data_IF_770822033015
#
_entry.id   IF_770822033015
#
_cell.length_a   1.000
_cell.length_b   1.000
_cell.length_c   1.000
_cell.angle_alpha   90.00
_cell.angle_beta   90.00
_cell.angle_gamma   90.00
#
_symmetry.space_group_name_H-M   'P 1'
#
loop_
_entity.id
_entity.type
_entity.pdbx_description
1 polymer ?
#
# COMPACT_ATOMS: atom_id res chain seq x y z
N UNK A 1 -82.75 9.15 10.29
CA UNK A 1 -82.16 9.45 9.70
C UNK A 1 -80.60 9.41 10.04
N UNK A 2 -80.13 8.40 9.96
CA UNK A 2 -78.78 8.05 10.78
C UNK A 2 -77.46 8.99 9.69
N UNK A 3 -77.12 9.89 9.54
CA UNK A 3 -75.96 10.13 8.71
C UNK A 3 -74.65 9.16 9.61
N UNK A 4 -74.26 8.74 8.94
CA UNK A 4 -72.45 8.06 9.39
C UNK A 4 -71.42 8.68 8.76
N UNK A 5 -70.65 9.45 9.66
CA UNK A 5 -69.30 10.38 8.89
C UNK A 5 -68.28 9.09 8.96
N UNK A 6 -67.72 8.67 7.99
CA UNK A 6 -66.46 8.21 7.74
C UNK A 6 -65.39 8.92 8.00
N UNK A 7 -64.58 9.14 9.55
CA UNK A 7 -63.23 9.77 9.20
C UNK A 7 -62.18 8.45 8.36
N UNK A 8 -61.64 9.30 7.56
CA UNK A 8 -60.41 8.69 7.03
C UNK A 8 -59.61 9.55 7.45
N UNK A 9 -58.72 8.34 8.43
CA UNK A 9 -57.50 8.75 8.69
C UNK A 9 -56.40 8.27 8.18
N UNK A 10 -55.38 9.26 7.78
CA UNK A 10 -54.44 9.56 6.21
C UNK A 10 -53.02 8.69 7.74
N UNK A 11 -52.46 7.40 7.28
CA UNK A 11 -51.45 7.28 7.76
C UNK A 11 -50.03 8.12 6.71
N UNK A 12 -49.45 8.97 7.02
CA UNK A 12 -48.90 9.79 6.85
C UNK A 12 -47.38 8.31 7.13
N UNK A 13 -46.90 7.54 6.42
CA UNK A 13 -45.74 6.82 5.95
C UNK A 13 -44.32 7.59 6.68
N UNK A 14 -43.87 7.79 7.38
CA UNK A 14 -42.26 8.84 6.76
C UNK A 14 -41.50 7.44 7.14
N UNK A 15 -41.12 7.61 5.50
CA UNK A 15 -39.93 6.60 5.19
C UNK A 15 -38.86 7.08 5.70
N UNK A 16 -37.96 6.76 7.14
CA UNK A 16 -36.58 6.90 7.33
C UNK A 16 -35.22 6.27 5.98
N UNK A 17 -34.94 7.17 5.30
CA UNK A 17 -33.82 6.86 4.55
C UNK A 17 -32.73 6.45 5.08
N UNK A 18 -32.50 5.77 5.38
CA UNK A 18 -30.78 5.30 6.08
C UNK A 18 -30.13 5.66 5.17
N UNK A 19 -29.43 6.35 5.92
CA UNK A 19 -27.86 6.96 5.34
C UNK A 19 -27.07 5.64 5.25
N UNK A 20 -26.88 4.95 4.01
CA UNK A 20 -25.89 4.17 3.34
C UNK A 20 -24.61 4.89 2.79
N UNK A 21 -24.50 6.12 3.07
CA UNK A 21 -23.57 7.10 2.18
C UNK A 21 -22.03 7.02 2.75
N UNK A 22 -21.97 6.90 4.26
CA UNK A 22 -21.11 6.91 4.93
C UNK A 22 -19.71 5.68 4.73
N UNK A 23 -19.83 5.05 3.79
CA UNK A 23 -18.82 3.63 3.62
C UNK A 23 -18.14 4.48 2.58
N UNK A 24 -18.43 5.11 1.35
CA UNK A 24 -17.72 5.85 0.43
C UNK A 24 -16.58 7.01 0.29
N UNK A 25 -16.28 7.49 1.72
CA UNK A 25 -15.73 8.58 2.26
C UNK A 25 -14.67 8.25 2.68
N UNK A 26 -14.31 6.88 2.80
CA UNK A 26 -12.47 7.04 3.04
C UNK A 26 -11.76 6.18 1.66
N UNK A 27 -11.91 7.09 0.74
CA UNK A 27 -10.82 6.31 -0.31
C UNK A 27 -9.12 7.55 -0.43
N UNK A 28 -8.92 7.15 1.11
CA UNK A 28 -7.08 7.35 1.28
C UNK A 28 -6.94 6.32 1.60
N UNK A 29 -6.72 5.45 1.15
CA UNK A 29 -5.68 3.88 1.75
C UNK A 29 -4.95 4.02 2.50
N UNK A 30 -5.51 3.64 3.59
CA UNK A 30 -4.58 3.79 4.90
C UNK A 30 -3.33 3.59 4.80
N UNK A 31 -2.18 4.59 5.00
CA UNK A 31 -0.77 5.14 4.60
C UNK A 31 -0.47 3.96 5.68
N UNK A 32 0.95 3.07 5.84
CA UNK A 32 1.25 2.27 6.12
C UNK A 32 2.29 3.42 7.19
N UNK A 33 1.91 2.68 8.84
CA UNK A 33 2.27 3.61 9.92
C UNK A 33 3.65 3.71 9.98
N UNK A 34 4.30 2.37 9.59
CA UNK A 34 5.77 2.43 9.80
C UNK A 34 7.12 3.74 9.10
N UNK A 35 7.64 4.08 9.59
CA UNK A 35 8.85 4.98 9.15
C UNK A 35 10.19 4.46 9.07
N UNK A 36 10.47 2.90 9.43
CA UNK A 36 11.93 2.48 9.46
C UNK A 36 11.89 1.28 8.21
N UNK A 37 12.63 1.71 7.23
CA UNK A 37 13.06 0.54 6.49
C UNK A 37 13.12 -1.12 6.53
N UNK A 38 13.76 -1.26 7.87
CA UNK A 38 13.28 -2.85 8.31
C UNK A 38 11.96 -3.03 9.08
N UNK A 39 11.47 -1.49 9.08
CA UNK A 39 10.08 -1.88 9.76
C UNK A 39 8.90 -2.17 8.53
N UNK A 40 9.51 -1.50 7.73
CA UNK A 40 8.60 -1.40 6.46
C UNK A 40 8.93 -2.71 5.63
N UNK A 41 9.77 -3.15 5.66
CA UNK A 41 10.35 -4.38 4.52
C UNK A 41 9.41 -5.59 5.41
N UNK A 42 9.67 -5.92 6.76
CA UNK A 42 8.68 -6.87 7.05
C UNK A 42 7.12 -6.79 7.33
N UNK A 43 6.81 -5.07 6.98
CA UNK A 43 5.53 -5.43 7.11
C UNK A 43 4.74 -5.66 5.91
N UNK A 44 5.17 -5.56 4.18
CA UNK A 44 4.97 -5.90 3.31
C UNK A 44 5.57 -6.43 2.15
N UNK A 45 6.90 -5.93 2.35
CA UNK A 45 7.73 -6.44 1.64
C UNK A 45 8.24 -8.42 1.63
N UNK A 46 8.38 -8.47 2.70
CA UNK A 46 8.46 -10.27 3.33
C UNK A 46 7.60 -11.06 2.96
N UNK A 47 6.33 -10.66 2.51
CA UNK A 47 5.58 -11.44 2.46
C UNK A 47 5.41 -11.98 1.12
N UNK A 48 6.59 -11.55 0.24
CA UNK A 48 6.44 -11.99 -1.00
C UNK A 48 8.10 -12.45 -0.97
N UNK A 49 9.02 -11.09 -0.80
CA UNK A 49 11.08 -11.55 -0.72
C UNK A 49 10.98 -12.65 0.26
N UNK A 50 10.01 -12.80 1.42
CA UNK A 50 10.80 -13.57 2.27
C UNK A 50 11.97 -12.78 3.54
N UNK A 51 11.82 -12.79 4.82
CA UNK A 51 12.14 -12.40 6.04
C UNK A 51 14.01 -11.80 5.70
N UNK A 52 14.60 -12.97 5.16
CA UNK A 52 15.80 -13.10 4.21
C UNK A 52 16.07 -12.37 3.59
N UNK A 53 15.36 -11.84 2.47
CA UNK A 53 15.31 -11.34 0.82
C UNK A 53 15.83 -12.96 -0.02
N UNK A 54 15.61 -13.81 0.39
CA UNK A 54 16.07 -14.87 -0.45
C UNK A 54 14.92 -15.26 -1.87
N UNK A 55 13.93 -14.52 -1.59
CA UNK A 55 12.50 -14.84 -2.77
C UNK A 55 12.31 -16.07 -2.15
N UNK A 56 11.04 -16.59 -3.32
CA UNK A 56 10.60 -17.97 -3.08
C UNK A 56 10.44 -18.48 -4.48
N UNK A 57 10.31 -19.87 -5.05
CA UNK A 57 9.81 -20.61 -6.61
C UNK A 57 9.12 -21.66 -5.88
N UNK A 58 7.83 -21.25 -6.30
CA UNK A 58 6.69 -22.02 -6.50
C UNK A 58 6.11 -22.76 -8.15
N UNK A 59 4.55 -22.19 -7.92
CA UNK A 59 3.90 -21.66 -8.52
C UNK A 59 4.08 -20.73 -9.67
N UNK A 60 4.72 -19.49 -8.90
CA UNK A 60 5.54 -19.21 -8.97
C UNK A 60 6.83 -17.89 -9.01
N UNK A 61 7.21 -17.01 -9.19
CA UNK A 61 8.65 -16.77 -8.50
C UNK A 61 8.86 -15.36 -8.07
N UNK A 62 9.35 -15.16 -6.99
CA UNK A 62 9.40 -13.92 -6.04
C UNK A 62 10.79 -13.48 -5.81
N UNK A 63 11.62 -12.81 -7.11
CA UNK A 63 13.26 -12.58 -7.09
C UNK A 63 13.85 -12.37 -5.65
N UNK A 64 14.53 -12.63 -5.42
CA UNK A 64 15.81 -12.64 -3.99
C UNK A 64 16.00 -11.06 -4.39
N UNK A 65 15.95 -10.60 -3.12
CA UNK A 65 16.95 -9.15 -3.21
C UNK A 65 17.99 -9.44 -2.22
N UNK A 66 18.21 -10.31 -1.48
CA UNK A 66 19.85 -10.96 -1.60
C UNK A 66 20.18 -10.72 -1.99
N UNK A 67 21.57 -10.04 -2.22
CA UNK A 67 22.88 -10.83 -2.95
C UNK A 67 22.35 -10.14 -4.27
N UNK A 68 21.63 -9.11 -4.67
CA UNK A 68 21.12 -8.59 -5.73
C UNK A 68 21.90 -7.82 -6.61
N UNK A 69 22.81 -7.96 -7.49
CA UNK A 69 23.39 -6.50 -7.43
C UNK A 69 22.25 -5.54 -8.49
N UNK A 70 20.82 -5.84 -8.85
CA UNK A 70 20.12 -4.80 -9.77
C UNK A 70 20.05 -3.84 -8.42
N UNK A 71 20.24 -4.04 -7.58
CA UNK A 71 20.13 -2.87 -6.24
C UNK A 71 21.18 -2.07 -5.87
N UNK A 72 22.49 -2.05 -6.63
CA UNK A 72 23.52 -1.31 -6.30
C UNK A 72 23.00 -0.04 -6.80
N UNK A 73 22.56 0.68 -7.54
CA UNK A 73 21.92 1.86 -8.16
C UNK A 73 20.46 1.87 -7.28
N UNK A 74 19.89 3.35 -6.70
CA UNK A 74 18.76 3.53 -5.97
C UNK A 74 17.21 3.17 -6.88
N UNK A 75 17.80 3.69 -8.45
CA UNK A 75 16.97 4.28 -9.26
C UNK A 75 16.11 2.99 -9.61
N UNK A 76 16.19 1.96 -9.51
CA UNK A 76 15.54 0.55 -10.13
C UNK A 76 14.79 -0.14 -8.66
N UNK A 77 15.06 0.28 -7.71
CA UNK A 77 14.49 -0.60 -6.71
C UNK A 77 13.18 0.33 -6.53
N UNK A 78 13.36 2.35 -6.73
CA UNK A 78 12.87 3.19 -6.23
C UNK A 78 11.83 2.92 -7.70
N UNK A 79 11.37 2.70 -9.10
CA UNK A 79 10.41 2.49 -9.77
C UNK A 79 9.82 1.23 -9.96
N UNK A 80 10.78 0.00 -9.16
CA UNK A 80 9.77 -1.10 -8.59
C UNK A 80 8.71 -1.22 -8.10
N UNK A 81 9.23 0.08 -6.85
CA UNK A 81 8.50 0.09 -5.63
C UNK A 81 7.33 1.00 -6.13
N UNK A 82 7.47 1.81 -7.06
CA UNK A 82 6.73 3.12 -7.15
C UNK A 82 5.38 2.24 -8.11
N UNK A 83 6.28 1.80 -9.34
CA UNK A 83 5.34 1.38 -10.28
C UNK A 83 4.80 -0.01 -10.42
N UNK A 84 5.37 -1.02 -9.16
CA UNK A 84 5.36 -1.97 -9.36
C UNK A 84 5.65 -3.14 -10.68
N UNK A 85 5.82 -4.04 -10.71
CA UNK A 85 6.11 -5.19 -12.13
C UNK A 85 5.68 -6.65 -12.06
N UNK A 86 4.71 -6.86 -13.07
CA UNK A 86 4.14 -7.99 -13.07
C UNK A 86 3.45 -8.64 -12.10
N UNK A 87 3.75 -9.37 -11.06
CA UNK A 87 3.31 -10.20 -9.94
C UNK A 87 3.67 -8.57 -8.48
N UNK A 88 4.46 -7.91 -8.56
CA UNK A 88 4.45 -6.94 -7.99
C UNK A 88 3.40 -5.88 -7.92
N UNK A 89 2.52 -5.15 -6.79
CA UNK A 89 1.84 -4.25 -7.09
C UNK A 89 2.79 -2.99 -7.21
N UNK A 90 2.00 -2.13 -7.42
CA UNK A 90 2.67 -0.45 -7.57
C UNK A 90 2.39 -0.08 -5.88
N UNK A 91 3.30 0.14 -5.02
CA UNK A 91 3.11 1.10 -3.59
C UNK A 91 3.40 2.24 -3.61
N UNK A 92 3.58 3.14 -5.07
CA UNK A 92 3.53 4.17 -4.78
C UNK A 92 2.41 5.52 -4.10
N UNK A 93 1.25 4.65 -4.64
CA UNK A 93 0.20 5.44 -3.62
C UNK A 93 0.00 4.97 -2.24
N UNK A 94 1.01 3.87 -1.44
CA UNK A 94 0.63 3.34 -0.16
C UNK A 94 1.81 4.11 0.63
N UNK A 95 3.02 4.56 0.36
CA UNK A 95 4.00 4.91 0.50
C UNK A 95 4.62 5.59 0.14
N UNK A 96 4.84 6.80 1.30
CA UNK A 96 5.53 8.31 1.00
C UNK A 96 7.14 8.26 0.79
N UNK A 97 7.46 9.54 -0.11
CA UNK A 97 8.93 9.20 -0.49
C UNK A 97 9.90 9.05 0.57
N UNK A 98 9.54 9.03 1.93
CA UNK A 98 10.56 9.04 3.00
C UNK A 98 10.36 7.48 3.48
N UNK A 99 9.32 6.98 3.58
CA UNK A 99 9.45 5.76 3.47
C UNK A 99 10.23 4.90 2.38
N UNK A 100 9.43 5.29 1.01
CA UNK A 100 10.04 4.53 -0.22
C UNK A 100 11.74 4.70 0.25
N UNK A 101 12.47 5.55 0.24
CA UNK A 101 13.83 6.17 0.54
C UNK A 101 14.37 5.14 1.55
N UNK A 102 13.51 5.06 3.15
CA UNK A 102 13.98 4.44 4.39
C UNK A 102 13.80 2.52 3.56
N UNK A 103 13.06 2.12 2.80
CA UNK A 103 13.34 0.29 2.48
C UNK A 103 14.03 0.30 1.25
N UNK A 104 14.03 1.39 0.54
CA UNK A 104 15.27 0.89 -0.80
C UNK A 104 17.01 1.01 0.14
N UNK A 105 16.94 2.21 1.09
CA UNK A 105 18.14 1.95 1.88
C UNK A 105 18.66 1.26 2.84
N UNK A 106 17.46 0.18 3.27
CA UNK A 106 17.18 -1.12 4.18
C UNK A 106 17.49 -2.13 3.28
N UNK A 107 16.88 -2.40 2.13
CA UNK A 107 17.66 -3.33 1.20
C UNK A 107 18.56 -3.33 0.64
N UNK A 108 19.36 -2.35 0.13
CA UNK A 108 20.34 -1.72 -0.69
C UNK A 108 21.64 -2.24 0.49
N UNK A 109 21.66 -1.82 1.82
CA UNK A 109 22.37 -2.01 2.45
C UNK A 109 22.21 -3.26 3.70
N UNK A 110 21.15 -3.94 3.96
CA UNK A 110 21.13 -5.16 4.35
C UNK A 110 20.60 -6.82 3.30
N UNK A 111 20.33 -7.49 3.87
CA UNK A 111 19.92 -9.19 3.28
C UNK A 111 21.16 -9.68 2.64
N UNK A 112 22.51 -9.17 3.29
CA UNK A 112 23.31 -9.73 2.83
C UNK A 112 23.95 -8.53 1.32
N UNK A 113 23.30 -7.57 1.40
CA UNK A 113 23.96 -6.91 0.38
C UNK A 113 24.35 -4.91 1.26
N UNK A 114 25.51 -4.98 0.60
CA UNK A 114 26.62 -3.55 1.27
C UNK A 114 26.81 -2.63 0.07
N UNK A 115 25.56 -2.07 -0.59
CA UNK A 115 26.26 -1.13 -1.58
C UNK A 115 25.98 0.21 -1.01
N UNK A 116 27.06 0.87 -1.59
CA UNK A 116 27.04 2.36 -1.00
C UNK A 116 26.07 3.77 -1.57
N UNK A 117 25.79 4.74 -0.78
CA UNK A 117 25.37 5.67 -0.78
C UNK A 117 23.65 5.75 0.00
N UNK A 118 23.02 6.78 -0.06
CA UNK A 118 22.20 7.08 0.61
C UNK A 118 20.81 7.28 -0.70
N UNK A 119 19.95 6.76 -0.16
CA UNK A 119 18.89 6.82 -1.36
C UNK A 119 17.94 8.57 0.02
N UNK A 120 17.72 9.21 -0.97
CA UNK A 120 16.93 10.51 0.03
C UNK A 120 15.26 10.43 -0.33
N UNK A 121 14.42 11.28 0.09
CA UNK A 121 12.92 11.44 -0.28
C UNK A 121 13.11 12.36 -1.67
N UNK A 122 14.11 13.01 -1.91
CA UNK A 122 14.08 14.10 -3.27
C UNK A 122 14.41 13.13 -4.07
N UNK A 123 15.39 12.05 -4.38
CA UNK A 123 14.96 10.80 -5.00
C UNK A 123 14.57 10.58 -5.46
N UNK A 124 13.29 9.97 -4.36
CA UNK A 124 12.23 9.05 -4.95
C UNK A 124 11.67 10.22 -5.03
N UNK A 125 11.42 11.47 -5.37
CA UNK A 125 10.21 12.37 -5.73
C UNK A 125 10.68 12.88 -7.18
N UNK A 126 12.08 12.93 -7.46
CA UNK A 126 12.44 12.88 -8.94
C UNK A 126 12.15 11.82 -9.81
N UNK A 127 12.14 10.74 -9.16
CA UNK A 127 11.52 9.68 -9.99
C UNK A 127 10.11 8.72 -10.41
N UNK A 128 9.35 9.43 -9.20
CA UNK A 128 7.66 9.30 -9.74
C UNK A 128 7.02 9.51 -10.79
#
# INVERSE_FOLDING_TARGET
MMRSVFMTVAFLSVGTVAAAQDFVQSATAPRLPQTEGAAIYHAICSGCHMPDGQGAIGAGAYPALAGNEMLEGPDYPIFMITHGQKAMPPLGDYLDDAQIAAVVNYIRHNLGNDFEGETTPGDVAAAR
#
